data_IF_909047907659
#
_entry.id   IF_909047907659
#
_cell.length_a   1.000
_cell.length_b   1.000
_cell.length_c   1.000
_cell.angle_alpha   90.00
_cell.angle_beta   90.00
_cell.angle_gamma   90.00
#
_symmetry.space_group_name_H-M   'P 1'
#
loop_
_entity.id
_entity.type
_entity.pdbx_description
1 polymer ?
#
# COMPACT_ATOMS: atom_id res chain seq x y z
N UNK A 1 -7.02 -6.82 39.50
CA UNK A 1 -7.50 -5.98 39.02
C UNK A 1 -8.50 -6.13 37.73
N UNK A 2 -9.01 -6.51 37.37
CA UNK A 2 -9.95 -6.67 36.10
C UNK A 2 -9.79 -5.49 35.31
N UNK A 3 -8.83 -4.73 34.23
CA UNK A 3 -9.15 -3.77 33.30
C UNK A 3 -10.08 -4.15 32.33
N UNK A 4 -11.36 -3.92 32.85
CA UNK A 4 -12.65 -4.02 31.55
C UNK A 4 -12.09 -3.15 30.42
N UNK A 5 -11.78 -3.85 29.33
CA UNK A 5 -11.69 -3.36 27.69
C UNK A 5 -12.76 -2.00 28.09
N UNK A 6 -13.15 -1.08 28.11
CA UNK A 6 -13.87 -0.20 27.33
C UNK A 6 -14.00 -0.42 26.16
N UNK A 7 -15.15 -0.95 25.65
CA UNK A 7 -15.19 -0.82 24.73
C UNK A 7 -15.68 0.12 23.98
N UNK A 8 -14.84 0.95 23.05
CA UNK A 8 -15.22 2.16 22.60
C UNK A 8 -16.46 2.38 22.05
N UNK A 9 -16.77 3.15 23.03
CA UNK A 9 -18.66 3.91 23.04
C UNK A 9 -18.79 4.75 21.32
N UNK A 10 -18.31 4.56 20.40
CA UNK A 10 -18.57 5.37 19.22
C UNK A 10 -19.00 4.76 18.27
N UNK A 11 -19.60 4.96 17.51
CA UNK A 11 -20.86 4.35 16.34
C UNK A 11 -19.97 4.30 15.45
N UNK A 12 -19.56 2.79 15.27
CA UNK A 12 -19.23 2.17 13.69
C UNK A 12 -19.55 2.77 12.35
N UNK A 13 -18.70 3.29 11.43
CA UNK A 13 -19.00 3.80 10.10
C UNK A 13 -17.87 3.27 8.87
N UNK A 14 -18.66 2.10 8.49
CA UNK A 14 -18.25 1.29 7.50
C UNK A 14 -18.49 2.15 6.06
N UNK A 15 -17.19 2.66 5.29
CA UNK A 15 -17.30 3.30 3.92
C UNK A 15 -17.89 2.39 2.91
N UNK A 16 -18.60 1.96 1.94
CA UNK A 16 -18.58 0.92 0.77
C UNK A 16 -18.77 2.03 -0.60
N UNK A 17 -17.23 1.47 -0.96
CA UNK A 17 -17.09 2.14 -2.54
C UNK A 17 -16.87 1.26 -3.44
N UNK A 18 -16.21 1.40 -5.19
CA UNK A 18 -16.04 0.55 -5.80
C UNK A 18 -16.16 1.27 -7.15
N UNK A 19 -15.67 0.82 -8.24
CA UNK A 19 -15.91 1.64 -9.77
C UNK A 19 -17.62 1.08 -10.09
N UNK A 20 -17.69 1.88 -11.25
CA UNK A 20 -18.97 1.73 -11.41
C UNK A 20 -19.32 -0.04 -12.03
N UNK A 21 -20.22 -0.55 -11.51
CA UNK A 21 -20.88 -1.92 -12.12
C UNK A 21 -20.39 -2.94 -11.04
N UNK A 22 -18.82 -2.42 -10.45
CA UNK A 22 -18.29 -3.66 -9.32
C UNK A 22 -19.43 -4.49 -8.46
N UNK A 23 -20.29 -4.12 -8.44
CA UNK A 23 -21.72 -4.50 -7.22
C UNK A 23 -21.82 -3.83 -5.76
N UNK A 24 -21.82 -2.70 -5.39
CA UNK A 24 -21.76 -2.51 -4.40
C UNK A 24 -23.31 -1.94 -3.92
N UNK A 25 -23.90 -1.88 -5.02
CA UNK A 25 -25.45 -2.11 -4.79
C UNK A 25 -25.95 -3.37 -4.62
N UNK A 26 -25.48 -4.79 -4.91
CA UNK A 26 -25.59 -6.08 -4.51
C UNK A 26 -25.07 -6.40 -3.29
N UNK A 27 -24.18 -6.00 -3.05
CA UNK A 27 -23.45 -6.43 -1.28
C UNK A 27 -24.20 -5.65 -0.33
N UNK A 28 -24.82 -4.12 -0.82
CA UNK A 28 -25.61 -3.36 -0.07
C UNK A 28 -26.81 -4.08 0.30
N UNK A 29 -27.67 -4.15 -0.31
CA UNK A 29 -29.32 -4.98 -0.37
C UNK A 29 -28.51 -6.91 0.54
N UNK A 30 -27.53 -7.24 0.11
CA UNK A 30 -26.82 -8.48 0.55
C UNK A 30 -26.59 -8.01 2.51
N UNK A 31 -26.13 -6.74 2.63
CA UNK A 31 -25.86 -6.52 3.73
C UNK A 31 -27.36 -6.23 5.31
N UNK A 32 -28.16 -5.86 3.99
CA UNK A 32 -29.57 -5.17 4.79
C UNK A 32 -30.11 -6.33 4.49
N UNK A 33 -30.05 -7.82 3.77
CA UNK A 33 -31.30 -8.36 4.13
C UNK A 33 -30.75 -10.05 4.57
N UNK A 34 -29.56 -10.20 5.06
CA UNK A 34 -28.69 -11.15 6.18
C UNK A 34 -29.11 -10.92 7.61
N UNK A 35 -29.44 -11.96 8.16
CA UNK A 35 -29.24 -11.57 9.23
C UNK A 35 -27.73 -11.70 10.30
N UNK A 36 -27.38 -10.44 10.20
CA UNK A 36 -25.90 -10.67 11.09
C UNK A 36 -26.61 -9.41 12.68
N UNK A 37 -27.82 -9.48 13.09
CA UNK A 37 -27.86 -8.99 14.69
C UNK A 37 -27.21 -7.56 15.26
N UNK A 38 -26.76 -6.85 13.80
CA UNK A 38 -26.88 -5.62 14.11
C UNK A 38 -27.96 -4.31 13.21
N UNK A 39 -28.29 -3.40 14.08
CA UNK A 39 -29.08 -2.36 13.25
C UNK A 39 -27.99 -1.74 12.62
N UNK A 40 -28.83 -1.44 11.28
CA UNK A 40 -27.71 -0.49 10.30
C UNK A 40 -27.84 0.65 9.61
N UNK A 41 -27.51 1.86 9.80
CA UNK A 41 -28.33 2.87 9.19
C UNK A 41 -27.24 3.30 7.82
N UNK A 42 -28.47 3.09 6.90
CA UNK A 42 -27.50 3.56 5.53
C UNK A 42 -27.88 5.16 4.90
N UNK A 43 -26.07 5.46 4.26
CA UNK A 43 -26.25 6.83 4.44
C UNK A 43 -26.09 6.24 2.19
N UNK A 44 -26.49 6.86 1.47
CA UNK A 44 -26.82 6.23 0.18
C UNK A 44 -26.45 7.96 -0.59
N UNK A 45 -24.57 7.93 -1.12
CA UNK A 45 -24.81 9.35 -2.30
C UNK A 45 -24.89 8.56 -3.63
N UNK A 46 -26.02 9.27 -4.04
CA UNK A 46 -26.16 8.78 -5.53
C UNK A 46 -26.00 10.39 -6.49
N UNK A 47 -25.85 10.22 -7.73
CA UNK A 47 -25.65 10.65 -8.51
C UNK A 47 -26.84 10.93 -10.02
N UNK A 48 -27.73 11.47 -9.72
CA UNK A 48 -28.83 11.58 -10.80
C UNK A 48 -29.98 12.11 -10.00
N UNK A 49 -30.42 12.56 -11.14
CA UNK A 49 -31.68 13.79 -10.47
C UNK A 49 -33.25 12.61 -10.16
N UNK A 50 -33.06 11.21 -10.59
CA UNK A 50 -34.00 9.89 -10.13
C UNK A 50 -33.05 9.13 -9.29
N UNK A 51 -33.24 8.89 -8.29
CA UNK A 51 -32.71 8.00 -7.23
C UNK A 51 -33.66 6.10 -8.07
N UNK A 52 -32.67 6.04 -9.05
CA UNK A 52 -33.18 4.45 -9.38
C UNK A 52 -32.62 3.40 -8.61
N UNK A 53 -31.43 4.08 -7.89
CA UNK A 53 -30.85 2.83 -6.61
C UNK A 53 -31.67 1.87 -5.47
N UNK A 54 -32.58 2.96 -5.32
CA UNK A 54 -34.15 3.01 -4.10
C UNK A 54 -34.45 1.50 -4.65
N UNK A 55 -35.17 1.85 -5.89
CA UNK A 55 -36.14 0.40 -6.81
C UNK A 55 -35.12 -0.39 -6.20
N UNK A 56 -34.04 -0.62 -5.99
CA UNK A 56 -33.10 -1.96 -6.42
C UNK A 56 -32.63 -1.91 -4.49
N UNK A 57 -33.01 -1.27 -3.68
CA UNK A 57 -33.01 -1.78 -2.50
C UNK A 57 -33.77 -2.57 -1.81
N UNK A 58 -34.07 -4.05 -1.74
CA UNK A 58 -35.09 -4.45 -0.89
C UNK A 58 -35.56 -4.15 0.32
N UNK A 59 -36.40 -3.63 0.63
CA UNK A 59 -37.56 -3.38 1.72
C UNK A 59 -37.04 -4.14 3.23
N UNK A 60 -35.77 -3.24 3.59
CA UNK A 60 -35.19 -3.39 4.90
C UNK A 60 -36.17 -2.26 5.78
N UNK A 61 -36.24 -3.03 7.09
CA UNK A 61 -36.87 -2.31 8.26
C UNK A 61 -36.11 -1.40 8.92
N UNK A 62 -34.85 -0.82 8.08
CA UNK A 62 -34.21 0.28 8.37
C UNK A 62 -34.17 1.31 7.45
N UNK A 63 -33.76 2.42 7.64
CA UNK A 63 -33.79 3.89 7.78
C UNK A 63 -32.76 4.30 6.64
N UNK A 64 -32.75 4.44 5.67
CA UNK A 64 -32.25 4.82 4.41
C UNK A 64 -32.03 6.39 4.25
N UNK A 65 -31.28 7.17 4.32
CA UNK A 65 -30.68 8.63 4.22
C UNK A 65 -30.40 9.32 2.82
N UNK A 66 -30.51 9.84 2.22
CA UNK A 66 -29.94 10.33 1.07
C UNK A 66 -29.34 11.73 1.14
N UNK A 67 -28.41 11.44 0.52
CA UNK A 67 -27.51 13.04 0.23
C UNK A 67 -28.27 13.59 -0.62
N UNK A 68 -28.47 14.97 -0.84
CA UNK A 68 -28.88 15.57 -2.07
C UNK A 68 -27.30 15.99 -3.06
N UNK A 69 -27.81 15.71 -4.38
CA UNK A 69 -26.86 16.26 -5.25
C UNK A 69 -26.29 17.73 -5.46
N UNK A 70 -24.81 17.85 -4.93
CA UNK A 70 -23.78 19.04 -5.17
C UNK A 70 -22.73 18.49 -5.61
N UNK A 71 -22.07 19.80 -6.71
CA UNK A 71 -20.91 19.77 -6.79
C UNK A 71 -19.77 19.16 -5.97
N UNK A 72 -19.01 17.59 -6.54
CA UNK A 72 -17.92 16.68 -6.66
C UNK A 72 -17.15 17.05 -4.90
N UNK A 73 -16.80 17.88 -4.57
CA UNK A 73 -15.65 18.00 -3.16
C UNK A 73 -15.83 18.81 -2.40
N UNK A 74 -16.76 20.38 -2.18
CA UNK A 74 -16.92 20.70 -1.28
C UNK A 74 -18.64 20.22 -0.42
N UNK A 75 -19.22 20.15 -1.17
CA UNK A 75 -21.09 19.74 -0.92
C UNK A 75 -21.33 18.37 -0.12
N UNK A 76 -20.58 17.14 -0.48
CA UNK A 76 -20.43 15.89 0.20
C UNK A 76 -20.18 15.90 1.57
N UNK A 77 -19.08 15.93 1.74
CA UNK A 77 -18.57 16.67 3.09
C UNK A 77 -19.88 17.54 4.12
N UNK A 78 -20.17 18.47 3.68
CA UNK A 78 -21.37 19.41 4.53
C UNK A 78 -22.56 18.42 4.72
N UNK A 79 -23.12 18.00 3.54
CA UNK A 79 -24.36 17.01 4.21
C UNK A 79 -23.98 15.78 4.61
N UNK A 80 -22.75 15.15 4.88
CA UNK A 80 -22.41 14.08 5.37
C UNK A 80 -22.49 14.10 6.82
N UNK A 81 -21.87 15.39 7.18
CA UNK A 81 -21.84 15.87 8.62
C UNK A 81 -23.36 16.25 9.07
N UNK A 82 -23.86 16.82 8.26
CA UNK A 82 -25.50 17.53 8.09
C UNK A 82 -26.18 16.08 8.98
N UNK A 83 -26.33 14.97 7.93
CA UNK A 83 -26.87 13.47 7.97
C UNK A 83 -26.74 12.85 9.06
N UNK A 84 -24.81 13.04 9.24
CA UNK A 84 -24.58 11.97 10.64
C UNK A 84 -25.07 13.25 12.24
N UNK A 85 -25.15 14.13 12.47
CA UNK A 85 -25.63 14.97 13.16
C UNK A 85 -27.59 14.86 13.24
N UNK A 86 -27.99 14.80 12.21
CA UNK A 86 -29.21 14.04 12.61
C UNK A 86 -29.68 12.90 12.87
N UNK A 87 -28.71 11.61 13.04
CA UNK A 87 -28.57 10.32 12.96
C UNK A 87 -28.36 10.06 14.35
N UNK A 88 -27.37 11.24 15.13
CA UNK A 88 -27.15 11.10 16.65
C UNK A 88 -28.71 11.31 17.24
N UNK A 89 -29.11 12.37 16.92
CA UNK A 89 -30.49 12.65 17.65
C UNK A 89 -31.43 10.98 17.72
N UNK A 90 -30.94 10.38 16.76
CA UNK A 90 -31.90 8.33 17.08
C UNK A 90 -30.55 7.71 17.31
N UNK A 91 -29.49 7.57 18.24
CA UNK A 91 -28.15 6.59 18.33
C UNK A 91 -29.07 5.65 18.50
N UNK A 92 -29.75 5.36 19.53
CA UNK A 92 -30.53 4.56 19.99
C UNK A 92 -31.64 3.67 19.00
N UNK A 93 -31.33 4.00 17.76
CA UNK A 93 -31.90 3.04 16.94
C UNK A 93 -31.07 2.66 16.05
N UNK A 94 -29.81 2.07 16.09
CA UNK A 94 -28.71 1.81 15.05
C UNK A 94 -27.59 1.56 16.05
N UNK A 95 -26.76 0.52 15.71
CA UNK A 95 -25.88 0.05 16.26
C UNK A 95 -24.24 0.33 15.52
N UNK A 96 -24.82 0.80 14.34
CA UNK A 96 -24.00 0.78 13.13
C UNK A 96 -24.47 1.74 11.85
N UNK A 97 -23.46 2.64 11.19
CA UNK A 97 -23.64 3.52 9.89
C UNK A 97 -22.53 2.94 8.31
N UNK A 98 -23.74 2.77 8.07
CA UNK A 98 -22.87 2.34 6.47
C UNK A 98 -23.06 3.23 5.63
N UNK A 99 -22.09 3.85 5.08
CA UNK A 99 -22.02 5.32 3.87
C UNK A 99 -21.52 4.27 2.33
N UNK A 100 -22.73 4.20 1.64
CA UNK A 100 -22.29 3.67 0.17
C UNK A 100 -21.81 5.34 -0.81
N UNK A 101 -20.98 5.27 -1.35
CA UNK A 101 -19.95 6.26 -2.70
C UNK A 101 -20.39 5.94 -3.82
N UNK A 102 -20.55 6.95 -4.51
CA UNK A 102 -20.68 6.73 -5.81
C UNK A 102 -19.88 5.98 -6.58
N UNK A 103 -19.97 5.59 -7.97
CA UNK A 103 -18.93 4.41 -8.70
C UNK A 103 -17.58 5.54 -8.87
N UNK A 104 -17.34 6.59 -9.03
CA UNK A 104 -16.55 7.34 -9.93
C UNK A 104 -16.01 8.61 -8.32
N UNK A 105 -16.92 8.00 -6.93
CA UNK A 105 -16.21 9.15 -5.89
C UNK A 105 -14.89 8.85 -5.41
N UNK A 106 -14.15 9.46 -5.56
CA UNK A 106 -13.01 9.46 -4.60
C UNK A 106 -13.65 9.41 -2.62
N UNK A 107 -12.72 8.14 -2.32
CA UNK A 107 -13.72 7.87 -1.01
C UNK A 107 -12.90 8.80 0.33
N UNK A 108 -11.67 9.35 -0.09
CA UNK A 108 -10.93 10.05 1.07
C UNK A 108 -11.36 11.17 1.55
N UNK A 109 -12.45 12.35 0.54
CA UNK A 109 -13.59 13.14 1.33
C UNK A 109 -14.24 12.52 2.37
N UNK A 110 -14.80 11.48 2.15
CA UNK A 110 -16.02 10.78 3.07
C UNK A 110 -15.11 10.61 4.37
N UNK A 111 -13.84 9.68 3.93
CA UNK A 111 -12.98 9.17 5.35
C UNK A 111 -12.58 10.12 5.90
N UNK A 112 -12.16 11.76 5.70
CA UNK A 112 -11.45 12.76 6.12
C UNK A 112 -12.53 13.62 7.06
N UNK A 113 -13.93 13.41 6.70
CA UNK A 113 -14.85 13.78 7.65
C UNK A 113 -15.10 13.71 9.19
N UNK A 114 -14.24 11.97 9.24
CA UNK A 114 -14.35 11.16 10.76
C UNK A 114 -13.09 11.67 11.32
N UNK A 115 -11.79 12.37 10.68
CA UNK A 115 -11.15 12.81 10.96
C UNK A 115 -11.24 14.31 11.60
N UNK A 116 -12.07 14.97 10.48
CA UNK A 116 -11.39 16.51 10.68
C UNK A 116 -12.54 17.53 11.61
N UNK A 117 -13.53 16.86 11.72
CA UNK A 117 -14.86 17.57 12.92
C UNK A 117 -14.63 16.91 13.86
N UNK A 118 -14.55 17.63 15.09
CA UNK A 118 -14.41 17.46 16.75
C UNK A 118 -15.66 16.38 17.00
N UNK A 119 -16.81 17.25 16.73
CA UNK A 119 -18.10 16.74 17.15
C UNK A 119 -18.16 15.23 16.54
N UNK A 120 -18.17 14.67 14.88
CA UNK A 120 -17.72 13.59 14.88
C UNK A 120 -16.72 12.62 14.68
N UNK A 121 -15.86 13.11 15.71
CA UNK A 121 -14.71 12.34 16.00
C UNK A 121 -14.83 11.93 17.34
N UNK A 122 -15.74 12.67 18.34
CA UNK A 122 -16.36 12.23 19.56
C UNK A 122 -17.34 11.05 19.56
N UNK A 123 -18.35 10.97 18.60
CA UNK A 123 -19.53 10.42 18.10
C UNK A 123 -19.11 9.05 17.48
N UNK A 124 -18.28 9.23 16.23
CA UNK A 124 -18.32 8.34 15.36
C UNK A 124 -16.68 7.63 15.48
N UNK A 125 -16.67 6.75 14.89
CA UNK A 125 -15.08 5.71 13.84
C UNK A 125 -15.49 5.00 12.65
N UNK A 126 -14.77 5.54 11.82
CA UNK A 126 -14.56 4.75 11.06
C UNK A 126 -13.69 3.72 11.15
N UNK A 127 -14.55 2.50 11.17
CA UNK A 127 -14.36 1.26 10.87
C UNK A 127 -13.07 0.72 10.18
N UNK A 128 -13.94 1.43 8.81
CA UNK A 128 -13.03 0.95 7.54
C UNK A 128 -13.23 0.80 5.94
N UNK A 129 -12.74 1.07 5.32
CA UNK A 129 -13.16 0.88 3.52
C UNK A 129 -13.10 -0.07 3.16
N UNK A 130 -14.70 -0.22 2.55
CA UNK A 130 -14.69 -1.24 1.20
C UNK A 130 -14.82 -1.32 -0.34
N UNK A 131 -13.64 -1.45 -0.39
CA UNK A 131 -13.79 -1.11 -2.29
C UNK A 131 -14.03 -2.66 -2.76
N UNK A 132 -15.56 -2.26 -3.63
CA UNK A 132 -15.64 -3.66 -4.39
C UNK A 132 -15.22 -3.52 -5.82
N UNK A 133 -14.48 -4.77 -6.45
CA UNK A 133 -13.41 -4.43 -7.19
C UNK A 133 -14.08 -5.64 -8.77
N UNK A 134 -14.59 -5.32 -9.96
CA UNK A 134 -15.11 -6.12 -11.01
C UNK A 134 -13.89 -6.52 -11.72
N UNK A 135 -13.58 -7.73 -11.35
CA UNK A 135 -12.36 -8.83 -11.95
C UNK A 135 -12.36 -8.49 -13.17
N UNK A 136 -13.63 -8.61 -13.85
CA UNK A 136 -13.80 -8.51 -15.66
C UNK A 136 -13.18 -7.28 -15.84
N UNK A 137 -12.99 -6.49 -15.69
CA UNK A 137 -12.84 -4.77 -16.18
C UNK A 137 -12.04 -4.35 -15.21
N UNK A 138 -11.62 -4.68 -14.11
CA UNK A 138 -10.60 -3.91 -13.64
C UNK A 138 -9.17 -3.50 -13.92
N UNK A 139 -8.39 -4.67 -14.63
CA UNK A 139 -7.15 -4.44 -15.52
C UNK A 139 -7.47 -3.20 -17.03
N UNK A 140 -8.44 -2.60 -17.22
CA UNK A 140 -8.98 -1.64 -17.97
C UNK A 140 -8.53 -0.53 -17.23
N UNK A 141 -9.68 -0.34 -16.11
CA UNK A 141 -10.26 0.49 -15.21
C UNK A 141 -8.63 0.69 -14.78
N UNK A 142 -7.86 0.19 -14.09
CA UNK A 142 -6.33 0.95 -13.35
C UNK A 142 -5.59 1.39 -14.55
N UNK A 143 -5.54 1.23 -15.69
CA UNK A 143 -5.17 2.38 -16.55
C UNK A 143 -5.76 3.27 -16.88
N UNK A 144 -6.94 3.39 -16.81
CA UNK A 144 -8.07 4.74 -17.23
C UNK A 144 -8.18 5.75 -16.61
N UNK A 145 -8.21 5.14 -15.21
CA UNK A 145 -9.71 5.99 -14.24
C UNK A 145 -8.24 6.33 -12.72
N UNK A 146 -7.98 7.19 -12.47
CA UNK A 146 -7.74 7.90 -11.15
C UNK A 146 -8.19 7.57 -10.41
N UNK A 147 -10.03 7.49 -9.85
CA UNK A 147 -10.65 7.38 -9.28
C UNK A 147 -10.86 5.87 -8.85
N UNK A 148 -10.56 4.62 -9.64
CA UNK A 148 -10.20 3.44 -9.79
C UNK A 148 -8.94 3.21 -8.85
N UNK A 149 -8.03 3.47 -8.72
CA UNK A 149 -6.63 3.87 -8.20
C UNK A 149 -6.84 4.07 -6.93
N UNK A 150 -7.42 5.36 -6.77
CA UNK A 150 -7.87 5.78 -5.30
C UNK A 150 -8.81 4.78 -4.24
N UNK A 151 -9.78 4.45 -5.08
CA UNK A 151 -9.85 3.52 -4.00
C UNK A 151 -10.07 2.03 -3.90
N UNK A 152 -8.98 1.80 -4.57
CA UNK A 152 -8.43 0.83 -3.92
C UNK A 152 -7.33 1.19 -2.92
N UNK A 153 -6.59 2.13 -3.09
CA UNK A 153 -5.14 2.81 -2.34
C UNK A 153 -6.21 2.94 -0.91
N UNK A 154 -7.15 3.56 -1.00
CA UNK A 154 -8.10 3.90 0.46
C UNK A 154 -8.49 2.06 1.06
N UNK A 155 -8.70 1.14 0.43
CA UNK A 155 -9.28 0.37 1.17
C UNK A 155 -8.48 -0.41 1.96
N UNK A 156 -9.32 -1.02 3.03
CA UNK A 156 -8.97 -1.82 4.18
C UNK A 156 -9.60 -3.31 3.98
N UNK A 157 -10.27 -3.24 2.78
CA UNK A 157 -10.91 -4.54 2.36
C UNK A 157 -11.00 -4.20 0.54
N UNK A 158 -10.64 -5.26 0.08
CA UNK A 158 -10.75 -5.79 -1.42
C UNK A 158 -11.66 -6.66 -1.53
N UNK A 159 -13.00 -6.13 -2.16
CA UNK A 159 -14.06 -7.57 -2.71
C UNK A 159 -14.06 -7.48 -4.17
N UNK A 160 -13.18 -8.74 -4.28
CA UNK A 160 -13.08 -8.65 -5.68
C UNK A 160 -14.39 -9.66 -6.27
N UNK A 161 -14.95 -8.72 -6.77
CA UNK A 161 -16.65 -9.33 -6.98
C UNK A 161 -15.87 -10.27 -8.74
N UNK A 162 -17.43 -10.63 -9.08
CA UNK A 162 -17.33 -11.44 -10.28
C UNK A 162 -16.06 -12.47 -10.67
N UNK A 163 -15.71 -12.79 -9.75
CA UNK A 163 -14.67 -14.13 -10.33
C UNK A 163 -14.81 -14.79 -10.91
N UNK A 164 -16.06 -15.42 -11.12
CA UNK A 164 -16.61 -15.90 -11.88
C UNK A 164 -16.37 -16.28 -13.57
N UNK A 165 -16.56 -14.82 -13.75
CA UNK A 165 -16.78 -14.12 -15.52
C UNK A 165 -15.17 -14.09 -15.71
N UNK A 166 -14.00 -14.70 -15.31
CA UNK A 166 -12.35 -14.40 -15.66
C UNK A 166 -12.01 -16.20 -15.11
N UNK A 167 -10.95 -16.14 -15.46
CA UNK A 167 -10.10 -17.55 -15.69
C UNK A 167 -9.31 -17.06 -14.06
N UNK A 168 -8.63 -18.03 -13.15
CA UNK A 168 -7.96 -18.34 -11.39
C UNK A 168 -6.56 -17.70 -11.89
N UNK A 169 -6.24 -18.18 -12.98
CA UNK A 169 -4.65 -17.16 -13.35
C UNK A 169 -4.73 -16.04 -13.36
N UNK A 170 -5.99 -15.24 -14.01
CA UNK A 170 -6.29 -14.10 -13.90
C UNK A 170 -6.55 -13.39 -12.78
N UNK A 171 -7.61 -13.70 -11.88
CA UNK A 171 -7.55 -13.39 -10.33
C UNK A 171 -5.95 -13.39 -9.94
N UNK A 172 -5.75 -14.38 -9.54
CA UNK A 172 -4.46 -14.65 -9.12
C UNK A 172 -3.40 -13.50 -9.52
N UNK A 173 -3.22 -13.04 -10.70
CA UNK A 173 -2.84 -11.95 -11.43
C UNK A 173 -3.12 -10.39 -10.77
N UNK A 174 -4.51 -10.43 -10.69
CA UNK A 174 -5.20 -9.58 -10.11
C UNK A 174 -4.62 -8.99 -9.20
N UNK A 175 -5.04 -10.38 -7.81
CA UNK A 175 -4.34 -10.20 -6.59
C UNK A 175 -3.40 -9.85 -6.15
N UNK A 176 -1.76 -9.83 -7.41
CA UNK A 176 -0.78 -9.55 -7.11
C UNK A 176 -0.35 -8.42 -7.36
N UNK A 177 -1.08 -7.36 -8.26
CA UNK A 177 -1.24 -6.42 -8.97
C UNK A 177 -2.15 -5.27 -7.75
N UNK A 178 -2.87 -5.87 -7.34
CA UNK A 178 -3.71 -5.38 -6.07
C UNK A 178 -2.43 -4.88 -4.58
N UNK A 179 -2.13 -6.15 -4.29
CA UNK A 179 -1.13 -6.09 -3.03
C UNK A 179 -0.19 -5.02 -3.33
N UNK A 180 0.34 -4.99 -4.36
CA UNK A 180 1.38 -4.04 -4.40
C UNK A 180 1.01 -2.62 -4.71
N UNK A 181 -0.37 -2.44 -4.92
CA UNK A 181 -1.09 -1.25 -4.73
C UNK A 181 -1.02 -1.10 -3.47
N UNK A 182 -2.08 -1.95 -2.70
CA UNK A 182 -2.59 -1.62 -1.43
C UNK A 182 -2.27 -3.06 -0.16
N UNK A 183 -0.74 -3.42 0.09
CA UNK A 183 -0.38 -4.57 1.02
C UNK A 183 -1.32 -5.21 1.97
N UNK A 184 -2.00 -3.62 2.53
CA UNK A 184 -2.95 -3.52 3.99
C UNK A 184 -4.34 -4.45 3.87
N UNK A 185 -5.06 -4.20 2.50
CA UNK A 185 -5.96 -4.45 2.03
C UNK A 185 -5.86 -5.93 2.48
N UNK A 186 -7.17 -6.68 3.00
CA UNK A 186 -7.76 -8.14 3.20
C UNK A 186 -8.60 -7.91 1.51
N UNK A 187 -7.89 -9.02 1.17
CA UNK A 187 -8.75 -9.67 -0.31
C UNK A 187 -9.41 -10.38 0.02
N UNK A 188 -11.06 -10.42 -0.70
CA UNK A 188 -11.83 -11.82 -0.92
C UNK A 188 -12.10 -11.92 -1.73
N UNK A 189 -12.53 -12.94 -2.56
CA UNK A 189 -12.84 -13.56 -3.53
C UNK A 189 -14.63 -13.73 -3.76
N UNK A 190 -15.10 -12.94 -4.73
CA UNK A 190 -16.92 -13.15 -4.23
C UNK A 190 -17.23 -13.44 -5.63
N UNK A 191 -18.27 -14.14 -5.64
CA UNK A 191 -19.50 -14.06 -6.75
C UNK A 191 -20.78 -13.32 -6.64
N UNK A 192 -21.33 -12.12 -7.08
CA UNK A 192 -22.43 -12.04 -6.69
C UNK A 192 -22.63 -11.32 -5.20
N UNK A 193 -21.29 -10.35 -5.09
CA UNK A 193 -20.91 -9.69 -3.66
C UNK A 193 -20.96 -10.78 -2.61
N UNK A 194 -20.90 -12.10 -2.60
CA UNK A 194 -21.20 -13.56 -1.81
C UNK A 194 -20.01 -12.89 -0.68
N UNK A 195 -19.32 -12.58 0.08
CA UNK A 195 -18.69 -12.57 1.13
C UNK A 195 -19.39 -12.66 2.73
N UNK A 196 -18.44 -13.05 3.81
CA UNK A 196 -18.27 -13.17 4.98
C UNK A 196 -18.43 -12.01 5.20
N UNK A 197 -19.95 -11.36 5.71
CA UNK A 197 -20.01 -10.23 6.30
C UNK A 197 -19.29 -9.37 7.67
N UNK A 198 -18.44 -10.61 8.21
CA UNK A 198 -17.96 -10.14 9.45
C UNK A 198 -16.59 -9.86 9.12
N UNK A 199 -15.99 -9.77 7.84
CA UNK A 199 -15.10 -9.36 7.12
C UNK A 199 -15.03 -8.01 6.33
N UNK A 200 -16.78 -7.98 6.57
CA UNK A 200 -16.62 -6.30 5.59
C UNK A 200 -17.35 -5.31 6.95
N UNK A 201 -18.00 -5.69 7.84
CA UNK A 201 -18.08 -5.06 8.79
C UNK A 201 -17.37 -4.66 10.10
N UNK A 202 -16.71 -5.81 10.22
CA UNK A 202 -15.84 -5.63 11.94
C UNK A 202 -14.50 -5.43 11.23
N UNK A 203 -14.28 -4.15 10.43
CA UNK A 203 -12.82 -4.74 9.86
C UNK A 203 -11.23 -3.74 11.29
N UNK A 204 -12.19 -3.07 12.24
CA UNK A 204 -11.81 -2.59 13.42
C UNK A 204 -10.64 -2.05 12.99
N UNK A 205 -11.04 -1.22 12.46
CA UNK A 205 -9.39 -0.19 11.78
C UNK A 205 -8.10 -0.59 11.60
N UNK A 206 -7.10 -0.41 12.14
CA UNK A 206 -5.67 -0.88 12.11
C UNK A 206 -5.22 -1.85 12.80
N UNK A 207 -5.66 -3.43 12.27
CA UNK A 207 -4.63 -4.48 13.55
C UNK A 207 -3.65 -5.08 13.10
N UNK A 208 -2.15 -4.56 13.60
CA UNK A 208 -0.86 -4.82 13.18
C UNK A 208 -0.58 -6.14 12.85
N UNK A 209 -1.02 -6.92 13.71
CA UNK A 209 -0.87 -8.54 14.29
C UNK A 209 -1.56 -9.06 12.82
N UNK A 210 -2.46 -8.82 12.60
CA UNK A 210 -3.63 -9.16 11.35
C UNK A 210 -2.90 -9.28 9.73
N UNK A 211 -2.30 -8.06 10.23
CA UNK A 211 -1.16 -7.60 8.80
C UNK A 211 -0.48 -8.13 8.52
N UNK A 212 0.66 -8.72 9.88
CA UNK A 212 1.31 -9.84 9.77
C UNK A 212 1.02 -11.76 9.45
N UNK A 213 -0.33 -11.43 10.19
CA UNK A 213 -0.95 -12.81 9.44
C UNK A 213 -0.92 -13.18 8.46
N UNK A 214 -1.89 -12.01 8.03
CA UNK A 214 -2.10 -12.20 6.53
C UNK A 214 -0.82 -12.20 5.41
N UNK A 215 0.11 -11.48 5.48
CA UNK A 215 1.72 -10.85 4.78
C UNK A 215 2.81 -11.08 6.04
N UNK A 216 3.04 -12.12 6.19
CA UNK A 216 4.53 -11.93 7.31
C UNK A 216 5.99 -11.13 6.16
N UNK A 217 5.49 -10.81 5.07
CA UNK A 217 6.56 -10.01 4.20
C UNK A 217 6.22 -8.42 4.52
N UNK A 218 5.03 -8.20 4.90
CA UNK A 218 4.79 -6.90 4.79
C UNK A 218 5.12 -6.13 4.96
N UNK A 219 6.41 -6.32 6.52
CA UNK A 219 7.01 -5.60 7.22
C UNK A 219 8.90 -5.73 7.03
N UNK A 220 8.69 -6.70 5.33
CA UNK A 220 9.94 -6.57 4.53
C UNK A 220 10.35 -5.37 3.86
N UNK A 221 11.02 -4.70 3.88
CA UNK A 221 11.08 -3.26 3.16
C UNK A 221 11.31 -3.83 1.69
N UNK A 222 10.40 -2.85 0.69
CA UNK A 222 10.26 -3.01 -0.60
C UNK A 222 11.32 -2.60 -1.00
N UNK A 223 12.35 -3.78 -2.17
CA UNK A 223 13.65 -2.63 -2.22
C UNK A 223 13.83 -2.05 -3.59
N UNK A 224 14.64 -1.38 -4.17
CA UNK A 224 14.65 -0.92 -5.61
C UNK A 224 15.25 -1.76 -6.20
N UNK A 225 15.50 -3.17 -5.83
CA UNK A 225 16.40 -3.80 -6.79
C UNK A 225 15.16 -5.24 -6.60
N UNK A 226 15.13 -6.38 -7.16
CA UNK A 226 14.67 -7.93 -7.15
C UNK A 226 15.30 -8.98 -6.69
N UNK A 227 16.97 -8.60 -6.99
CA UNK A 227 17.87 -9.59 -6.82
C UNK A 227 19.33 -9.50 -6.53
N UNK A 228 20.10 -10.20 -5.40
CA UNK A 228 21.20 -9.65 -5.52
C UNK A 228 22.23 -11.19 -5.65
N UNK A 229 23.33 -10.74 -6.47
CA UNK A 229 24.08 -11.93 -6.17
C UNK A 229 25.30 -11.24 -5.97
N UNK A 230 26.35 -12.13 -5.21
CA UNK A 230 27.76 -12.27 -5.01
C UNK A 230 28.85 -12.59 -5.49
N UNK A 231 29.99 -12.15 -6.08
CA UNK A 231 30.75 -12.97 -7.15
C UNK A 231 32.05 -12.29 -6.38
N UNK A 232 33.41 -13.47 -6.93
CA UNK A 232 34.36 -13.06 -7.11
C UNK A 232 35.26 -13.01 -8.05
N UNK A 233 35.10 -11.27 -9.03
CA UNK A 233 35.47 -11.17 -10.06
C UNK A 233 36.78 -11.30 -10.50
N UNK A 234 37.69 -12.26 -10.95
CA UNK A 234 38.94 -12.06 -11.45
C UNK A 234 39.45 -10.81 -12.05
N UNK A 235 40.74 -10.70 -11.72
CA UNK A 235 41.71 -9.69 -12.88
C UNK A 235 41.73 -10.03 -14.26
N UNK A 236 41.39 -8.47 -14.54
CA UNK A 236 40.89 -8.68 -16.52
C UNK A 236 39.52 -8.23 -16.58
N UNK A 237 39.20 -8.50 -17.63
CA UNK A 237 37.74 -7.81 -18.39
C UNK A 237 36.76 -8.91 -18.01
N UNK A 238 36.01 -9.01 -17.36
CA UNK A 238 34.81 -9.66 -17.49
C UNK A 238 33.62 -9.45 -17.86
N UNK A 239 32.52 -9.55 -18.05
CA UNK A 239 31.64 -9.45 -18.83
C UNK A 239 29.96 -9.47 -18.82
N UNK A 240 29.35 -8.68 -18.45
CA UNK A 240 27.84 -8.61 -18.27
C UNK A 240 27.43 -8.95 -19.57
N UNK A 241 26.51 -10.20 -19.22
CA UNK A 241 25.41 -10.20 -20.86
C UNK A 241 23.92 -10.80 -20.35
N UNK A 242 22.92 -10.30 -21.25
CA UNK A 242 21.69 -9.78 -21.11
C UNK A 242 21.21 -10.34 -22.37
N UNK A 243 20.19 -10.88 -22.11
CA UNK A 243 19.28 -11.15 -23.70
C UNK A 243 18.42 -10.01 -23.42
N UNK A 244 17.05 -10.30 -24.51
CA UNK A 244 15.89 -9.78 -24.45
C UNK A 244 14.69 -10.08 -23.29
N UNK A 245 14.28 -8.93 -22.83
CA UNK A 245 13.44 -9.12 -21.64
C UNK A 245 12.23 -8.37 -21.48
N UNK A 246 11.81 -8.51 -20.62
CA UNK A 246 10.24 -7.17 -20.70
C UNK A 246 10.56 -5.78 -20.92
N UNK A 247 11.31 -5.26 -20.49
CA UNK A 247 11.63 -3.71 -20.48
C UNK A 247 12.91 -3.40 -21.30
N UNK A 248 12.81 -1.87 -21.78
CA UNK A 248 13.59 -1.94 -22.74
C UNK A 248 14.76 -1.47 -21.73
N UNK A 249 15.24 -1.23 -21.02
CA UNK A 249 16.23 -0.80 -19.72
C UNK A 249 16.12 -1.50 -18.78
N UNK A 250 17.13 -1.93 -17.68
CA UNK A 250 17.61 -2.34 -16.88
C UNK A 250 18.33 -1.44 -15.34
N UNK A 251 18.24 -1.19 -14.26
CA UNK A 251 18.68 -0.37 -13.34
C UNK A 251 19.47 -1.61 -12.79
N UNK A 252 21.04 -1.31 -12.35
CA UNK A 252 22.30 -2.12 -11.50
C UNK A 252 22.88 -0.81 -11.16
N UNK A 253 22.98 -2.00 -9.64
CA UNK A 253 24.32 -1.54 -9.03
C UNK A 253 25.24 -2.45 -8.87
N UNK A 254 26.87 -2.06 -9.33
CA UNK A 254 27.76 -2.62 -8.93
C UNK A 254 28.80 -2.60 -7.82
N UNK A 255 29.30 -3.00 -6.55
CA UNK A 255 29.41 -2.58 -5.17
C UNK A 255 30.63 -3.57 -4.95
N UNK A 256 32.47 -3.20 -4.40
CA UNK A 256 32.89 -3.92 -4.10
C UNK A 256 33.18 -3.80 -2.70
N UNK A 257 32.95 -5.38 -2.57
CA UNK A 257 32.63 -5.52 -0.99
C UNK A 257 34.19 -6.71 -0.14
N UNK A 258 33.76 -6.22 1.19
CA UNK A 258 34.88 -6.99 1.78
C UNK A 258 34.04 -8.45 2.14
N UNK A 259 35.24 -9.07 2.05
CA UNK A 259 35.21 -10.64 1.97
C UNK A 259 34.12 -10.90 3.68
N UNK A 260 34.08 -10.15 4.63
CA UNK A 260 33.41 -10.04 5.71
C UNK A 260 32.07 -9.02 5.82
N UNK A 261 31.81 -7.94 4.68
CA UNK A 261 31.32 -6.60 4.96
C UNK A 261 29.65 -7.91 4.77
N UNK A 262 28.71 -7.72 6.32
CA UNK A 262 27.48 -8.24 6.51
C UNK A 262 26.55 -7.57 5.03
N UNK A 263 25.90 -8.35 4.73
CA UNK A 263 24.74 -8.41 3.57
C UNK A 263 23.82 -6.88 3.64
N UNK A 264 24.00 -6.58 5.04
CA UNK A 264 23.15 -5.72 5.92
C UNK A 264 24.33 -4.18 4.92
N UNK A 265 25.58 -3.99 5.00
CA UNK A 265 25.95 -2.37 4.39
C UNK A 265 26.13 -2.24 3.16
N UNK A 266 26.30 -3.44 2.32
CA UNK A 266 26.31 -3.00 0.54
C UNK A 266 24.55 -3.35 0.54
N UNK A 267 23.84 -4.39 1.25
CA UNK A 267 22.34 -3.57 0.41
C UNK A 267 22.33 -1.78 0.81
N UNK A 268 22.35 -1.62 1.92
CA UNK A 268 21.64 -0.17 2.80
C UNK A 268 22.70 0.64 0.96
N UNK A 269 23.85 0.49 0.77
CA UNK A 269 24.28 1.18 0.05
C UNK A 269 24.03 1.10 -1.51
N UNK A 270 23.61 0.16 -1.59
CA UNK A 270 22.90 -0.37 -3.20
C UNK A 270 21.06 0.51 -2.92
N UNK A 271 20.47 0.69 -2.17
CA UNK A 271 19.45 1.31 -1.83
C UNK A 271 19.82 2.82 -1.77
N UNK A 272 20.34 3.98 -1.62
CA UNK A 272 21.38 5.09 -1.92
C UNK A 272 21.54 5.05 -2.87
N UNK A 273 21.78 4.11 -3.72
CA UNK A 273 22.73 4.41 -4.75
C UNK A 273 21.66 4.19 -6.03
N UNK A 274 20.59 3.35 -6.09
CA UNK A 274 19.69 3.28 -6.56
C UNK A 274 18.60 4.55 -6.82
N UNK A 275 18.55 5.58 -5.91
CA UNK A 275 18.14 6.56 -5.73
C UNK A 275 18.86 8.15 -6.09
N UNK A 276 20.22 7.43 -6.28
CA UNK A 276 21.20 8.30 -7.15
C UNK A 276 20.68 8.68 -8.38
N UNK A 277 21.42 10.22 -9.40
CA UNK A 277 21.08 10.12 -10.77
C UNK A 277 22.16 8.96 -11.22
N UNK A 278 21.19 8.28 -12.27
CA UNK A 278 21.40 7.46 -12.98
C UNK A 278 22.80 7.52 -14.40
N UNK A 279 23.63 6.68 -14.59
CA UNK A 279 24.67 6.71 -15.31
C UNK A 279 23.90 5.58 -16.44
N UNK A 280 24.19 6.33 -17.75
CA UNK A 280 23.27 5.50 -18.87
C UNK A 280 24.33 4.50 -19.51
N UNK A 281 24.15 4.07 -19.77
CA UNK A 281 24.96 2.39 -20.30
C UNK A 281 23.97 2.08 -21.24
N UNK A 282 25.03 2.24 -22.66
CA UNK A 282 24.35 1.33 -23.88
C UNK A 282 25.61 -0.13 -23.86
N UNK A 283 25.25 -0.97 -24.66
CA UNK A 283 25.84 -2.38 -25.17
C UNK A 283 27.64 -1.89 -25.80
N UNK A 284 28.20 -3.12 -24.92
CA UNK A 284 29.85 -1.94 -24.86
C UNK A 284 30.73 -0.78 -24.58
N UNK A 285 29.65 -0.50 -23.38
CA UNK A 285 29.97 0.27 -22.79
C UNK A 285 30.74 -0.08 -21.16
N UNK A 286 31.81 0.06 -20.62
CA UNK A 286 32.36 -0.38 -19.41
C UNK A 286 31.92 0.22 -18.27
N UNK A 287 31.43 -0.56 -17.34
CA UNK A 287 30.83 -0.55 -16.13
C UNK A 287 32.25 -0.78 -15.20
N UNK A 288 32.16 -0.07 -14.23
CA UNK A 288 33.08 -0.51 -12.80
C UNK A 288 31.90 -0.25 -11.55
N UNK A 289 32.70 -1.32 -11.05
CA UNK A 289 32.43 -1.01 -9.83
C UNK A 289 32.12 0.61 -8.70
N UNK A 290 31.12 0.42 -7.61
CA UNK A 290 31.52 2.12 -6.93
C UNK A 290 31.12 3.17 -7.23
N UNK A 291 30.36 3.45 -8.75
CA UNK A 291 30.47 4.21 -9.51
C UNK A 291 29.01 5.19 -9.07
N UNK A 292 28.07 4.36 -9.41
CA UNK A 292 26.79 4.84 -9.08
C UNK A 292 25.63 3.69 -9.55
N UNK A 293 24.79 4.18 -9.72
CA UNK A 293 23.34 3.13 -10.51
C UNK A 293 23.93 3.52 -12.44
N UNK A 294 23.48 2.37 -12.92
CA UNK A 294 23.63 2.50 -14.14
C UNK A 294 22.01 2.61 -14.45
N UNK A 295 21.51 2.66 -15.72
CA UNK A 295 20.72 2.19 -16.21
C UNK A 295 21.11 1.58 -17.83
N UNK A 296 20.70 0.60 -18.09
CA UNK A 296 21.71 -0.13 -19.01
C UNK A 296 20.21 -0.12 -20.09
N UNK A 297 20.57 0.40 -21.43
CA UNK A 297 19.62 0.27 -22.40
C UNK A 297 19.83 -1.30 -22.97
N UNK A 298 18.40 -1.60 -23.16
CA UNK A 298 18.38 -3.11 -23.77
C UNK A 298 17.80 -3.31 -24.93
N UNK A 299 17.15 -2.03 -25.25
CA UNK A 299 15.96 -1.78 -26.42
C UNK A 299 16.69 -2.41 -27.64
N UNK A 300 17.50 -2.79 -27.83
CA UNK A 300 18.21 -3.70 -29.17
C UNK A 300 17.76 -4.89 -29.25
N UNK A 301 17.55 -5.50 -30.20
CA UNK A 301 17.45 -7.07 -30.29
C UNK A 301 18.66 -7.91 -29.87
N UNK A 302 18.54 -9.08 -29.41
CA UNK A 302 19.51 -9.97 -29.17
C UNK A 302 20.34 -9.32 -27.81
N UNK A 303 21.70 -9.86 -27.79
CA UNK A 303 22.63 -10.53 -26.89
C UNK A 303 23.29 -8.88 -26.84
N UNK A 304 23.40 -8.56 -25.02
CA UNK A 304 23.49 -6.99 -25.31
C UNK A 304 25.11 -7.27 -23.63
N UNK A 305 25.87 -6.91 -24.25
CA UNK A 305 27.01 -6.99 -23.93
C UNK A 305 27.62 -5.80 -22.94
N UNK A 306 28.27 -5.60 -21.57
CA UNK A 306 28.58 -4.76 -20.64
C UNK A 306 30.08 -4.87 -20.26
N UNK A 307 31.03 -5.01 -20.84
CA UNK A 307 32.30 -5.33 -20.06
C UNK A 307 33.06 -4.47 -18.86
N UNK A 308 33.10 -5.46 -17.54
CA UNK A 308 33.92 -5.41 -16.47
C UNK A 308 35.39 -4.99 -16.27
N UNK A 309 35.94 -3.89 -16.46
CA UNK A 309 37.54 -4.45 -16.62
C UNK A 309 37.89 -3.82 -15.18
N UNK A 310 38.64 -4.95 -14.24
CA UNK A 310 39.14 -5.13 -12.86
C UNK A 310 40.16 -5.41 -12.96
N UNK A 311 41.28 -4.01 -12.72
CA UNK A 311 42.80 -4.16 -12.30
C UNK A 311 43.26 -5.35 -11.36
N UNK A 312 42.43 -5.77 -10.16
CA UNK A 312 42.62 -7.05 -9.58
C UNK A 312 41.66 -7.87 -9.32
N UNK A 313 42.11 -9.19 -8.63
CA UNK A 313 40.52 -9.70 -8.11
C UNK A 313 39.62 -9.51 -7.05
N UNK A 314 38.22 -9.22 -7.45
CA UNK A 314 37.73 -8.03 -6.19
C UNK A 314 35.97 -8.54 -5.80
N UNK A 315 35.82 -8.96 -5.12
CA UNK A 315 34.75 -9.67 -4.03
C UNK A 315 33.45 -8.45 -4.79
N UNK A 316 32.31 -8.74 -5.24
CA UNK A 316 31.31 -7.43 -5.95
C UNK A 316 30.40 -8.38 -5.66
N UNK A 317 29.54 -7.40 -5.11
CA UNK A 317 27.77 -7.42 -4.98
C UNK A 317 27.31 -6.54 -6.41
N UNK A 318 26.68 -7.50 -7.06
CA UNK A 318 25.48 -7.14 -7.95
C UNK A 318 24.10 -7.17 -7.49
N UNK A 319 23.53 -6.04 -7.56
CA UNK A 319 22.17 -5.60 -7.66
C UNK A 319 21.37 -5.39 -8.89
N UNK A 320 20.14 -6.01 -9.09
CA UNK A 320 19.21 -5.65 -10.52
C UNK A 320 18.06 -5.37 -9.86
N UNK A 321 17.81 -4.49 -10.50
CA UNK A 321 16.17 -4.03 -10.19
C UNK A 321 15.15 -5.21 -10.87
N UNK A 322 15.61 -5.75 -11.97
CA UNK A 322 15.15 -7.44 -12.17
C UNK A 322 15.25 -8.30 -11.63
N UNK A 323 14.83 -9.53 -11.72
CA UNK A 323 15.42 -10.71 -11.86
C UNK A 323 16.01 -11.23 -12.60
N UNK A 324 17.39 -11.64 -12.34
CA UNK A 324 17.80 -12.04 -13.02
C UNK A 324 17.80 -13.30 -14.36
N UNK A 325 16.76 -14.01 -14.23
CA UNK A 325 15.97 -14.93 -15.45
C UNK A 325 15.34 -14.17 -16.37
N UNK A 326 14.40 -12.73 -16.55
CA UNK A 326 13.55 -12.18 -16.86
C UNK A 326 14.37 -11.52 -18.22
N UNK A 327 15.91 -11.70 -17.85
CA UNK A 327 16.92 -10.82 -19.28
C UNK A 327 18.07 -12.04 -19.54
N UNK A 328 17.65 -13.38 -18.85
CA UNK A 328 18.73 -14.12 -18.95
C UNK A 328 20.21 -13.33 -18.65
N UNK A 329 20.24 -12.95 -17.89
CA UNK A 329 21.77 -12.72 -17.33
C UNK A 329 22.63 -13.40 -16.78
N UNK A 330 23.75 -13.37 -17.49
CA UNK A 330 24.81 -14.02 -17.19
C UNK A 330 26.23 -13.08 -17.48
N UNK A 331 27.33 -13.89 -15.77
CA UNK A 331 28.47 -12.88 -15.91
C UNK A 331 28.97 -14.00 -16.56
N UNK A 332 30.19 -13.49 -17.16
CA UNK A 332 31.61 -14.23 -17.94
C UNK A 332 32.99 -13.78 -17.38
N UNK A 333 33.77 -14.39 -17.05
CA UNK A 333 34.61 -14.34 -16.83
C UNK A 333 35.61 -13.89 -18.21
N UNK A 334 37.16 -13.58 -17.95
CA UNK A 334 37.71 -13.16 -18.80
C UNK A 334 38.11 -14.11 -19.61
N UNK A 335 37.87 -15.62 -19.43
CA UNK A 335 37.58 -16.61 -20.75
C UNK A 335 36.77 -17.11 -20.76
N UNK A 336 35.32 -16.01 -21.11
CA UNK A 336 34.29 -16.29 -21.68
C UNK A 336 33.47 -17.63 -20.80
N UNK A 337 33.89 -17.87 -19.73
CA UNK A 337 33.68 -18.93 -18.66
C UNK A 337 32.39 -18.53 -18.02
N UNK A 338 31.03 -19.22 -17.85
CA UNK A 338 30.09 -18.37 -16.97
C UNK A 338 30.53 -18.70 -15.46
N UNK A 339 30.35 -17.85 -14.98
CA UNK A 339 30.96 -17.55 -13.33
C UNK A 339 28.59 -17.61 -12.68
N UNK A 340 29.18 -18.40 -11.57
CA UNK A 340 28.00 -18.46 -10.43
C UNK A 340 28.57 -17.44 -9.18
N UNK A 341 27.23 -16.99 -8.51
CA UNK A 341 27.17 -15.89 -7.74
C UNK A 341 27.48 -17.11 -6.34
N UNK A 342 28.58 -16.82 -5.63
CA UNK A 342 28.87 -17.45 -4.58
C UNK A 342 27.68 -17.82 -3.88
N UNK A 343 27.03 -16.50 -3.47
CA UNK A 343 25.69 -16.65 -2.26
C UNK A 343 24.85 -15.51 -3.95
N UNK A 344 23.25 -15.78 -3.68
CA UNK A 344 22.36 -15.13 -4.47
C UNK A 344 20.73 -15.00 -3.25
N UNK A 345 20.60 -14.06 -3.22
CA UNK A 345 19.18 -13.87 -2.66
C UNK A 345 18.05 -12.74 -3.46
N UNK A 346 16.69 -13.21 -3.78
CA UNK A 346 15.74 -12.43 -4.09
C UNK A 346 14.94 -11.87 -3.08
N UNK A 347 14.95 -10.72 -3.84
CA UNK A 347 13.88 -10.04 -2.63
C UNK A 347 12.39 -9.92 -3.21
N UNK A 348 11.78 -9.45 -2.69
CA UNK A 348 10.21 -9.37 -2.68
C UNK A 348 10.02 -8.46 -3.70
N UNK A 349 9.54 -9.18 -4.92
CA UNK A 349 9.15 -8.69 -6.67
C UNK A 349 8.27 -7.83 -6.20
N UNK A 350 8.05 -6.58 -5.48
CA UNK A 350 7.54 -5.34 -5.13
C UNK A 350 6.95 -4.47 -6.80
N UNK A 351 7.72 -4.75 -7.72
CA UNK A 351 7.51 -3.64 -8.88
C UNK A 351 7.25 -4.92 -10.03
N UNK A 352 6.20 -4.26 -10.13
CA UNK A 352 5.80 -4.49 -11.52
C UNK A 352 5.02 -2.88 -11.77
N UNK A 353 5.59 -1.73 -12.68
CA UNK A 353 5.32 -0.76 -13.16
C UNK A 353 4.00 0.10 -13.47
N UNK A 354 3.09 0.86 -12.73
CA UNK A 354 2.00 0.99 -12.18
C UNK A 354 3.00 1.84 -11.48
N UNK A 355 3.25 2.98 -12.27
CA UNK A 355 3.96 4.54 -11.85
C UNK A 355 3.11 5.45 -11.23
N UNK A 356 1.91 5.34 -10.39
CA UNK A 356 1.03 6.22 -10.22
C UNK A 356 0.38 5.91 -8.47
N UNK A 357 0.24 4.24 -7.85
CA UNK A 357 -0.22 4.32 -6.67
C UNK A 357 1.11 3.16 -6.36
N UNK A 358 1.39 3.62 -4.78
CA UNK A 358 2.32 2.60 -4.49
C UNK A 358 2.52 2.31 -2.52
N UNK A 359 3.06 1.30 -2.29
CA UNK A 359 3.23 1.57 -0.63
C UNK A 359 4.53 1.34 -0.23
N UNK A 360 4.71 2.57 1.08
CA UNK A 360 5.78 2.40 1.33
C UNK A 360 6.15 1.61 3.29
N UNK A 361 6.56 0.51 3.50
CA UNK A 361 6.58 0.84 4.89
C UNK A 361 7.62 0.83 5.21
N UNK A 362 7.84 1.62 6.93
CA UNK A 362 9.00 1.99 7.79
C UNK A 362 9.01 0.98 8.79
N UNK A 363 10.04 0.09 8.90
CA UNK A 363 10.09 -0.28 10.67
C UNK A 363 11.20 0.57 11.31
N UNK A 364 11.56 0.69 12.74
CA UNK A 364 12.07 1.22 13.40
C UNK A 364 12.12 0.57 14.89
N UNK A 365 13.29 0.40 15.81
CA UNK A 365 12.84 -0.35 17.02
C UNK A 365 13.14 0.84 17.76
N UNK A 366 13.90 1.65 17.44
CA UNK A 366 14.16 2.82 18.56
C UNK A 366 13.09 3.45 18.69
N UNK A 367 12.73 4.19 19.88
CA UNK A 367 11.42 4.94 20.39
C UNK A 367 12.29 6.29 19.96
N UNK A 368 10.04 6.60 18.82
CA UNK A 368 9.97 7.98 18.23
C UNK A 368 9.73 8.83 19.18
N UNK A 369 10.30 10.35 19.13
CA UNK A 369 9.77 11.43 19.87
C UNK A 369 8.86 11.77 19.08
N UNK A 370 7.66 12.40 19.93
CA UNK A 370 6.36 12.57 19.23
C UNK A 370 6.18 14.22 18.81
N UNK A 371 7.01 15.11 19.56
CA UNK A 371 6.90 16.08 18.92
C UNK A 371 7.86 16.37 17.82
N UNK A 372 9.22 15.55 17.40
CA UNK A 372 9.54 15.88 16.15
C UNK A 372 9.02 15.25 14.80
N UNK A 373 8.36 13.84 15.49
CA UNK A 373 7.08 13.06 13.97
C UNK A 373 6.20 14.30 13.92
N UNK A 374 5.41 14.64 14.70
CA UNK A 374 4.83 15.80 14.40
C UNK A 374 4.66 16.84 13.65
N UNK A 375 6.02 17.49 13.66
CA UNK A 375 6.71 18.95 12.40
C UNK A 375 7.16 18.05 11.48
N UNK A 376 7.75 16.72 11.04
CA UNK A 376 7.82 16.27 10.56
C UNK A 376 5.94 15.59 9.35
N UNK A 377 5.82 15.12 9.80
CA UNK A 377 4.68 15.24 9.32
C UNK A 377 3.57 15.92 8.35
N UNK A 378 3.34 17.13 9.48
CA UNK A 378 3.06 18.44 9.06
C UNK A 378 4.09 18.83 7.75
N UNK A 379 5.14 18.81 7.73
CA UNK A 379 5.64 19.50 7.06
C UNK A 379 5.68 18.47 5.18
N UNK A 380 5.77 17.37 5.77
CA UNK A 380 5.60 16.49 4.67
C UNK A 380 3.87 16.39 3.95
N UNK A 381 2.93 16.43 5.08
CA UNK A 381 1.81 16.46 4.25
C UNK A 381 1.71 17.81 3.92
N UNK A 382 2.23 19.06 4.36
CA UNK A 382 2.16 20.04 3.28
C UNK A 382 2.44 20.28 2.43
N UNK A 383 3.62 19.29 2.02
CA UNK A 383 4.41 19.28 0.90
C UNK A 383 3.94 18.40 -0.62
N UNK A 384 3.43 16.87 0.44
CA UNK A 384 3.25 15.67 -0.77
C UNK A 384 2.11 15.33 -0.19
N UNK A 385 1.03 16.00 0.60
CA UNK A 385 -0.20 15.08 1.06
C UNK A 385 -1.38 15.17 0.14
N UNK A 386 -1.18 15.81 -1.03
CA UNK A 386 -1.99 15.51 -2.08
C UNK A 386 -1.85 14.30 -2.91
N UNK A 387 -0.14 13.62 -2.81
CA UNK A 387 -0.02 12.22 -3.00
C UNK A 387 0.15 11.19 -1.73
N UNK A 388 0.15 11.30 -0.64
CA UNK A 388 -0.36 10.54 0.26
C UNK A 388 -1.59 10.64 0.35
N UNK A 389 -2.26 9.22 0.13
CA UNK A 389 -3.52 8.43 0.23
C UNK A 389 -4.05 8.42 2.02
N UNK A 390 -3.02 7.62 2.31
CA UNK A 390 -3.55 6.79 3.17
C UNK A 390 -2.06 6.23 3.81
N UNK A 391 -2.27 6.98 5.29
CA UNK A 391 -0.99 6.46 6.27
C UNK A 391 -1.51 5.60 7.44
N UNK A 392 -0.79 4.38 7.92
CA UNK A 392 -1.36 3.74 8.97
C UNK A 392 0.22 3.53 9.94
N UNK A 393 0.03 2.88 11.35
CA UNK A 393 1.14 2.56 11.87
C UNK A 393 0.74 2.79 13.20
N UNK A 394 1.72 1.73 13.70
CA UNK A 394 1.75 1.45 15.35
C UNK A 394 2.91 2.21 15.68
N UNK A 395 3.14 3.12 17.00
CA UNK A 395 4.68 3.89 17.04
C UNK A 395 4.84 3.28 18.63
N UNK A 396 5.99 3.16 18.79
CA UNK A 396 7.23 2.96 20.07
C UNK A 396 7.05 4.76 20.74
N UNK A 397 6.41 5.07 21.11
CA UNK A 397 6.97 6.20 21.59
C UNK A 397 7.87 6.37 22.74
N UNK A 398 9.00 7.54 22.85
CA UNK A 398 10.11 7.47 23.57
C UNK A 398 9.55 7.49 25.43
N UNK A 399 8.34 8.40 25.53
CA UNK A 399 7.43 8.33 26.76
C UNK A 399 6.19 7.93 27.66
N UNK A 400 6.01 7.03 26.20
CA UNK A 400 5.07 5.62 26.30
C UNK A 400 5.16 4.31 26.67
N UNK A 401 4.26 4.17 27.75
CA UNK A 401 4.35 2.39 27.99
C UNK A 401 3.63 1.72 26.97
N UNK A 402 2.47 2.63 26.59
CA UNK A 402 1.44 1.91 25.94
C UNK A 402 2.16 1.95 23.90
N UNK A 403 1.30 1.33 22.88
CA UNK A 403 1.45 1.54 21.45
C UNK A 403 0.72 2.98 21.78
N UNK A 404 1.17 3.40 20.54
CA UNK A 404 0.15 4.37 20.06
C UNK A 404 0.14 4.26 18.78
N UNK A 405 -1.42 4.12 18.13
CA UNK A 405 -2.04 3.76 17.28
C UNK A 405 -2.21 4.63 16.48
N UNK A 406 -2.04 5.21 14.94
CA UNK A 406 -1.71 6.30 13.99
C UNK A 406 -2.51 5.81 12.83
N UNK A 407 -3.07 6.84 12.05
CA UNK A 407 -3.81 6.77 11.19
C UNK A 407 -3.86 7.78 10.51
N UNK A 408 -4.17 8.08 9.03
CA UNK A 408 -3.62 9.70 8.30
C UNK A 408 -4.69 8.93 6.98
N UNK A 409 -5.34 9.91 6.39
CA UNK A 409 -6.02 9.72 5.63
C UNK A 409 -6.03 11.41 4.34
N UNK A 410 -5.10 11.23 3.62
CA UNK A 410 -4.57 12.54 2.85
C UNK A 410 -3.85 13.99 3.92
N UNK A 411 -4.05 15.03 4.12
CA UNK A 411 -3.42 15.56 4.87
C UNK A 411 -4.00 15.70 6.48
N UNK A 412 -4.64 15.15 6.72
CA UNK A 412 -5.16 14.27 8.03
C UNK A 412 -4.71 13.05 8.57
N UNK A 413 -3.93 13.31 10.09
CA UNK A 413 -3.67 12.40 11.23
C UNK A 413 -4.21 12.15 12.34
N UNK A 414 -4.80 10.90 12.58
CA UNK A 414 -4.83 11.07 14.12
C UNK A 414 -4.21 10.34 14.89
N UNK A 415 -4.09 10.08 16.24
CA UNK A 415 -3.51 9.08 16.43
C UNK A 415 -3.77 9.18 18.03
N UNK A 416 -4.16 7.71 18.89
CA UNK A 416 -4.11 7.08 20.14
C UNK A 416 -3.39 6.46 20.88
N UNK A 417 -3.93 6.37 22.08
CA UNK A 417 -2.68 5.46 22.96
C UNK A 417 -3.73 4.31 22.59
N UNK A 418 -3.07 3.22 22.61
CA UNK A 418 -3.80 1.47 22.69
C UNK A 418 -3.61 0.64 24.06
N UNK A 419 -3.70 -0.20 24.02
CA UNK A 419 -2.77 -0.85 25.23
C UNK A 419 -1.58 -1.12 25.42
N UNK A 420 -1.34 -1.49 26.98
CA UNK A 420 0.07 -1.60 26.98
C UNK A 420 0.90 -3.05 25.60
N UNK A 421 2.34 -2.84 25.82
CA UNK A 421 3.33 -3.72 24.51
C UNK A 421 2.55 -5.27 25.76
N UNK A 422 3.06 -6.24 25.27
CA UNK A 422 3.10 -7.39 25.44
C UNK A 422 4.50 -7.81 25.58
N UNK A 423 4.56 -8.93 26.63
CA UNK A 423 6.12 -9.34 26.92
C UNK A 423 6.63 -9.70 25.70
N UNK A 424 5.77 -10.33 25.23
CA UNK A 424 6.49 -10.92 23.84
C UNK A 424 6.57 -10.25 22.86
N UNK A 425 5.75 -9.46 22.11
CA UNK A 425 5.80 -7.99 21.28
C UNK A 425 6.62 -7.51 21.40
N UNK A 426 7.67 -7.19 19.91
CA UNK A 426 8.84 -6.33 19.64
C UNK A 426 7.98 -4.85 19.86
N UNK A 427 9.10 -4.18 20.79
CA UNK A 427 8.69 -2.65 20.83
C UNK A 427 9.31 -2.06 19.52
N UNK A 428 8.95 -1.82 18.52
CA UNK A 428 9.61 -1.03 17.34
C UNK A 428 7.71 -0.23 17.11
N UNK A 429 8.32 1.10 15.85
CA UNK A 429 7.45 1.81 15.20
C UNK A 429 7.43 0.86 14.11
N UNK A 430 6.20 1.15 13.33
CA UNK A 430 5.72 0.17 12.12
C UNK A 430 4.38 1.28 11.82
N UNK A 431 4.93 1.91 10.16
CA UNK A 431 4.25 3.15 9.65
C UNK A 431 4.63 2.46 8.29
N UNK A 432 3.28 2.33 7.55
CA UNK A 432 3.05 2.45 6.18
C UNK A 432 2.67 3.82 5.59
N UNK A 433 2.70 4.32 3.91
CA UNK A 433 2.12 4.94 3.53
C UNK A 433 2.04 4.38 2.17
N UNK A 434 0.66 4.73 1.70
CA UNK A 434 -0.17 4.68 0.67
C UNK A 434 -0.48 5.84 0.04
N UNK A 435 0.49 5.85 -1.49
CA UNK A 435 0.20 7.11 -2.54
C UNK A 435 0.68 6.79 -3.57
N UNK A 436 0.65 7.89 -4.42
CA UNK A 436 1.75 8.28 -5.73
C UNK A 436 2.65 9.31 -5.48
N UNK A 437 4.05 8.28 -6.61
CA UNK A 437 5.35 9.05 -6.47
C UNK A 437 5.92 9.03 -4.80
N UNK A 438 5.72 7.96 -4.00
CA UNK A 438 6.25 7.97 -2.57
C UNK A 438 7.61 7.73 -2.87
N UNK A 439 8.66 8.49 -2.35
CA UNK A 439 10.06 8.68 -2.45
C UNK A 439 10.32 7.39 -0.86
N UNK A 440 10.48 6.46 -1.23
CA UNK A 440 10.61 5.74 -0.11
C UNK A 440 12.41 6.44 1.39
N UNK A 441 13.47 6.82 0.42
CA UNK A 441 14.53 7.34 1.06
C UNK A 441 13.89 8.72 1.79
N UNK A 442 13.30 9.75 1.19
CA UNK A 442 13.00 10.58 1.71
C UNK A 442 11.61 10.09 3.14
N UNK A 443 10.95 9.32 2.86
CA UNK A 443 9.91 8.98 3.99
C UNK A 443 11.10 8.13 5.13
N UNK A 444 11.75 7.33 4.84
CA UNK A 444 12.89 6.62 5.65
C UNK A 444 13.51 7.89 6.46
N UNK A 445 14.30 8.70 5.33
CA UNK A 445 15.33 9.17 6.32
C UNK A 445 14.36 10.33 7.61
N UNK A 446 13.25 10.77 6.71
CA UNK A 446 12.55 12.32 7.83
C UNK A 446 12.28 11.35 8.79
N UNK A 447 11.44 10.03 8.66
CA UNK A 447 11.18 9.24 9.90
C UNK A 447 12.44 9.14 11.08
N UNK A 448 13.41 8.76 10.48
CA UNK A 448 14.55 8.95 10.85
C UNK A 448 14.78 9.79 11.70
N UNK A 449 14.95 10.66 11.06
CA UNK A 449 15.33 11.94 11.78
C UNK A 449 14.18 12.71 13.19
N UNK A 450 12.98 11.62 13.41
CA UNK A 450 12.30 11.72 14.62
C UNK A 450 12.79 11.32 15.57
N UNK A 451 13.26 9.88 15.02
CA UNK A 451 14.01 9.48 16.30
C UNK A 451 14.86 9.82 17.73
N UNK A 452 14.97 9.14 19.03
CA UNK A 452 15.20 9.69 19.97
C UNK A 452 16.74 9.48 19.79
#
# INVERSE_FOLDING_TARGET
MILTNIADARIPVTVLTGFLGAGKTTLLNRILTEQHGQRIAVIENEFGEIGIDQALVVNAEEEIFEMNNGCLCCTVRGDLIRILGNLMKRRDKFDRILVETTGLADPGPVAQTFFMDDEMKDHFRLDGIVTLVDCKHLAQHLEDSAECREQIAFADALVLNKVDLVDDATVEGLETRLRAMNGLAKIQRARMAQVDLAQVLDLGGFDLQRALDLNPAFLEPEYPFEWAGWYVLPAGESTLVLEDGPDPAMHLVLLSVSEHDALAVSKETAIRLFSAPVIEARPGDQLKPDVGCYRLRLSQPGSKCFPLQLPETVHTALFTEHHPDEFTLRVLDPHGQLMQPLFARAYNPGHRHDDTVSSVAIVEERPVNIHKLNLWLSALLREQGADIYRMKGVLHLADNLNRFVFQGVHMLFDGQADRPWRDEEPRQSQMIFIGRNLDRVDLTTGFQACLD
#
